data_IF_547611839477
#
_entry.id   IF_547611839477
#
_cell.length_a   1.000
_cell.length_b   1.000
_cell.length_c   1.000
_cell.angle_alpha   90.00
_cell.angle_beta   90.00
_cell.angle_gamma   90.00
#
_symmetry.space_group_name_H-M   'P 1'
#
loop_
_entity.id
_entity.type
_entity.pdbx_description
1 polymer ?
#
# COMPACT_ATOMS: atom_id res chain seq x y z
N UNK A 1 24.97 14.20 -11.47
CA UNK A 1 24.83 13.59 -10.07
C UNK A 1 24.30 12.37 -10.08
N UNK A 2 24.52 11.25 -9.81
CA UNK A 2 23.94 9.94 -9.91
C UNK A 2 22.87 9.98 -8.67
N UNK A 3 21.72 9.54 -8.66
CA UNK A 3 20.85 9.43 -7.93
C UNK A 3 20.91 8.05 -7.01
N UNK A 4 21.89 7.28 -7.36
CA UNK A 4 22.00 5.98 -7.05
C UNK A 4 23.39 5.85 -5.89
N UNK A 5 23.08 5.14 -4.33
CA UNK A 5 23.94 5.20 -3.41
C UNK A 5 24.79 3.65 -3.80
N UNK A 6 26.08 4.40 -4.06
CA UNK A 6 27.50 3.21 -4.34
C UNK A 6 28.09 2.80 -2.96
N UNK A 7 28.44 3.76 -2.27
CA UNK A 7 29.04 3.16 -0.88
C UNK A 7 27.64 3.88 -0.11
N UNK A 8 26.84 2.93 0.52
CA UNK A 8 25.96 3.15 1.63
C UNK A 8 26.66 2.27 2.83
N UNK A 9 26.53 2.76 4.24
CA UNK A 9 27.04 2.53 5.17
C UNK A 9 26.44 2.93 6.43
N UNK A 10 25.18 2.78 6.85
CA UNK A 10 23.68 3.60 8.05
C UNK A 10 24.75 3.16 9.48
N UNK A 11 25.63 2.15 9.30
CA UNK A 11 26.36 2.13 10.92
C UNK A 11 27.71 2.49 10.52
N UNK A 12 28.37 3.54 9.86
CA UNK A 12 29.51 4.00 9.99
C UNK A 12 28.87 5.97 10.80
N UNK A 13 29.63 6.07 11.80
CA UNK A 13 28.68 7.67 11.99
C UNK A 13 29.27 9.07 11.44
N UNK A 14 30.32 8.65 11.18
CA UNK A 14 30.90 10.08 10.20
C UNK A 14 29.86 10.31 9.09
N UNK A 15 29.67 9.21 8.25
CA UNK A 15 28.72 8.99 7.39
C UNK A 15 27.29 9.26 7.46
N UNK A 16 26.84 8.43 8.57
CA UNK A 16 25.66 8.87 9.27
C UNK A 16 24.85 10.55 9.44
N UNK A 17 25.75 11.31 9.98
CA UNK A 17 25.92 12.24 10.54
C UNK A 17 26.22 13.49 9.38
N UNK A 18 26.89 12.97 8.33
CA UNK A 18 27.47 13.87 7.07
C UNK A 18 26.18 13.70 6.24
N UNK A 19 25.41 12.47 5.74
CA UNK A 19 24.70 12.40 4.85
C UNK A 19 23.24 11.54 5.41
N UNK A 20 23.76 10.38 5.98
CA UNK A 20 23.02 9.36 5.94
C UNK A 20 21.47 9.41 6.17
N UNK A 21 21.58 10.20 8.02
CA UNK A 21 20.28 11.02 8.47
C UNK A 21 19.16 11.26 7.77
N UNK A 22 19.73 12.42 6.80
CA UNK A 22 19.30 13.05 5.96
C UNK A 22 18.47 12.00 4.53
N UNK A 23 19.33 11.27 3.97
CA UNK A 23 18.66 10.18 3.55
C UNK A 23 17.66 9.34 3.47
N UNK A 24 18.34 8.82 4.59
CA UNK A 24 17.16 7.97 5.08
C UNK A 24 15.75 8.42 5.71
N UNK A 25 15.68 9.81 6.34
CA UNK A 25 14.58 10.55 6.65
C UNK A 25 13.25 10.75 5.51
N UNK A 26 14.59 11.04 3.98
CA UNK A 26 13.68 11.30 3.22
C UNK A 26 12.64 10.04 2.21
N UNK A 27 13.63 9.03 2.30
CA UNK A 27 13.49 7.91 2.24
C UNK A 27 12.21 7.16 2.80
N UNK A 28 11.92 7.27 4.19
CA UNK A 28 11.02 6.57 5.45
C UNK A 28 9.73 7.84 4.84
N UNK A 29 9.87 8.69 4.98
CA UNK A 29 8.65 9.96 4.55
C UNK A 29 8.18 9.42 3.43
N UNK A 30 8.67 9.54 2.48
CA UNK A 30 8.27 8.67 1.40
C UNK A 30 7.47 7.38 1.20
N UNK A 31 8.49 6.64 2.06
CA UNK A 31 7.55 5.02 2.29
C UNK A 31 6.88 5.16 3.15
N UNK A 32 6.43 6.15 4.16
CA UNK A 32 5.66 6.15 4.96
C UNK A 32 3.90 6.61 4.19
N UNK A 33 3.94 7.75 3.05
CA UNK A 33 3.03 8.12 2.73
C UNK A 33 2.93 7.58 1.40
N UNK A 34 3.59 6.79 1.01
CA UNK A 34 3.24 5.63 -0.68
C UNK A 34 2.35 4.18 0.21
N UNK A 35 2.75 3.66 1.79
CA UNK A 35 2.35 2.54 2.57
C UNK A 35 1.03 3.18 2.77
N UNK A 36 0.80 4.00 3.58
CA UNK A 36 -0.73 4.81 3.71
C UNK A 36 -1.75 4.47 2.61
N UNK A 37 -1.14 5.31 1.56
CA UNK A 37 -2.54 4.96 0.47
C UNK A 37 -2.37 3.26 -0.50
N UNK A 38 -1.23 3.00 0.19
CA UNK A 38 -1.47 1.41 0.29
C UNK A 38 -2.64 0.65 1.08
N UNK A 39 -2.64 0.86 2.02
CA UNK A 39 -3.41 0.66 3.28
C UNK A 39 -4.93 1.39 2.96
N UNK A 40 -5.27 2.17 2.39
CA UNK A 40 -6.38 3.25 1.97
C UNK A 40 -6.78 2.22 0.93
N UNK A 41 -6.34 1.84 -0.17
CA UNK A 41 -6.45 1.06 -1.11
C UNK A 41 -7.23 -0.43 -0.68
N UNK A 42 -5.63 -0.36 -0.02
CA UNK A 42 -6.13 -2.50 0.25
C UNK A 42 -7.77 -2.50 1.22
N UNK A 43 -7.93 -1.88 2.14
CA UNK A 43 -8.60 -1.68 2.90
C UNK A 43 -10.28 -0.89 2.37
N UNK A 44 -10.48 -0.81 0.98
CA UNK A 44 -11.47 0.24 0.77
C UNK A 44 -12.77 -0.33 0.49
N UNK A 45 -12.58 -1.80 0.43
CA UNK A 45 -13.54 -3.07 0.10
C UNK A 45 -14.60 -3.13 1.46
N UNK A 46 -13.73 -2.96 2.51
CA UNK A 46 -15.02 -2.74 3.97
C UNK A 46 -15.63 -2.08 4.33
N UNK A 47 -15.91 -1.08 3.42
CA UNK A 47 -16.85 0.48 3.33
C UNK A 47 -17.43 0.34 2.13
N UNK A 48 -16.99 0.04 0.84
CA UNK A 48 -17.70 -0.40 -0.17
C UNK A 48 -18.64 -1.28 -0.55
N UNK A 49 -18.29 -2.31 -0.24
CA UNK A 49 -19.74 -3.29 0.13
C UNK A 49 -20.86 -3.20 1.23
N UNK A 50 -20.54 -2.13 2.04
CA UNK A 50 -22.14 -1.95 2.94
C UNK A 50 -22.66 -0.77 1.86
N UNK A 51 -22.10 -0.11 1.25
CA UNK A 51 -22.80 1.13 0.33
C UNK A 51 -23.00 0.56 -1.02
N UNK A 52 -22.87 -0.62 -1.51
CA UNK A 52 -23.27 -1.03 -2.74
C UNK A 52 -24.65 -1.47 -2.88
N UNK A 53 -25.38 -2.02 -1.72
CA UNK A 53 -26.90 -2.08 -1.63
C UNK A 53 -27.54 -0.98 -2.04
N UNK A 54 -27.13 0.30 -1.38
CA UNK A 54 -27.86 1.24 -1.69
C UNK A 54 -27.66 2.48 -2.66
N UNK A 55 -26.96 1.92 -3.31
CA UNK A 55 -26.72 2.58 -4.71
C UNK A 55 -27.13 1.47 -6.50
N UNK A 56 -28.12 0.82 -5.48
CA UNK A 56 -28.91 -0.05 -6.78
C UNK A 56 -27.86 -1.48 -7.06
N UNK A 57 -27.17 -2.40 -6.19
CA UNK A 57 -26.47 -3.37 -7.11
C UNK A 57 -27.01 -4.38 -5.86
N UNK A 58 -27.51 -5.41 -6.25
CA UNK A 58 -28.24 -6.56 -6.42
C UNK A 58 -27.19 -7.78 -5.72
N UNK A 59 -26.44 -7.58 -4.93
CA UNK A 59 -25.31 -8.73 -4.62
C UNK A 59 -25.63 -9.67 -3.63
N UNK A 60 -25.56 -10.74 -3.47
CA UNK A 60 -25.91 -11.44 -2.16
C UNK A 60 -24.98 -11.38 -0.91
N UNK A 61 -25.12 -11.35 0.39
CA UNK A 61 -24.55 -11.15 1.46
C UNK A 61 -23.42 -12.13 1.24
N UNK A 62 -23.33 -13.48 0.69
CA UNK A 62 -21.93 -14.16 0.56
C UNK A 62 -21.24 -13.83 -0.32
N UNK A 63 -21.96 -12.70 -1.61
CA UNK A 63 -20.81 -11.92 -2.70
C UNK A 63 -20.12 -10.82 -1.83
N UNK A 64 -20.98 -10.24 -1.08
CA UNK A 64 -20.70 -8.74 -0.94
C UNK A 64 -19.63 -9.25 0.27
N UNK A 65 -19.91 -10.32 1.63
CA UNK A 65 -18.24 -10.77 2.16
C UNK A 65 -16.95 -10.83 1.33
N UNK A 66 -17.62 -12.12 0.14
CA UNK A 66 -15.99 -12.18 -0.60
C UNK A 66 -15.71 -11.05 -1.38
N UNK A 67 -16.31 -9.69 -1.93
CA UNK A 67 -15.55 -8.77 -2.08
C UNK A 67 -14.96 -8.61 -1.37
N UNK A 68 -15.38 -8.11 0.10
CA UNK A 68 -14.35 -7.68 1.35
C UNK A 68 -13.00 -8.30 1.82
N UNK A 69 -13.15 -10.32 1.41
CA UNK A 69 -11.88 -11.23 1.96
C UNK A 69 -10.59 -10.75 0.68
N UNK A 70 -11.32 -10.83 -0.78
CA UNK A 70 -10.83 -11.20 -1.77
C UNK A 70 -9.25 -10.11 -1.72
N UNK A 71 -9.19 -9.04 -1.48
CA UNK A 71 -8.34 -8.03 -1.16
C UNK A 71 -7.17 -8.44 -0.20
N UNK A 72 -7.46 -9.33 0.98
CA UNK A 72 -6.60 -10.17 1.97
C UNK A 72 -5.82 -10.85 1.52
N UNK A 73 -6.85 -11.80 0.97
CA UNK A 73 -6.50 -13.34 -0.08
C UNK A 73 -5.07 -13.03 -0.93
N UNK A 74 -5.35 -12.32 -1.57
CA UNK A 74 -4.37 -11.68 -3.18
C UNK A 74 -3.01 -10.77 -2.26
N UNK A 75 -3.28 -10.19 -1.02
CA UNK A 75 -2.37 -9.31 -0.16
C UNK A 75 -1.63 -10.21 0.12
N UNK A 76 -2.14 -11.41 0.68
CA UNK A 76 -1.31 -12.20 1.54
C UNK A 76 -0.13 -12.79 0.22
N UNK A 77 -1.24 -13.48 -0.53
CA UNK A 77 -0.02 -14.01 -1.49
C UNK A 77 0.98 -13.66 -2.52
N UNK A 78 0.49 -12.00 -2.52
CA UNK A 78 1.51 -11.09 -3.06
C UNK A 78 2.62 -10.35 -2.22
N UNK A 79 2.24 -10.57 -1.23
CA UNK A 79 3.43 -10.20 0.34
C UNK A 79 5.13 -11.50 -0.20
N UNK A 80 4.77 -12.12 -0.35
CA UNK A 80 5.84 -12.99 -0.78
C UNK A 80 6.91 -13.00 -2.21
N UNK A 81 6.37 -12.55 -3.23
CA UNK A 81 7.04 -12.07 -4.59
C UNK A 81 7.25 -10.18 -3.98
N UNK A 82 6.62 -9.41 -3.38
CA UNK A 82 6.96 -7.96 -3.09
C UNK A 82 8.05 -8.05 -2.44
N UNK A 83 8.36 -8.76 -1.26
CA UNK A 83 9.60 -9.24 -0.70
C UNK A 83 10.74 -9.06 -1.31
N UNK A 84 10.38 -9.40 -2.84
CA UNK A 84 11.96 -10.04 -3.26
C UNK A 84 11.86 -8.71 -4.51
N UNK A 85 11.33 -8.00 -4.52
CA UNK A 85 11.32 -7.12 -6.07
C UNK A 85 12.12 -5.89 -5.71
N UNK A 86 12.37 -5.41 -3.93
CA UNK A 86 13.27 -4.63 -3.75
C UNK A 86 14.54 -4.54 -3.90
N UNK A 87 15.06 -5.66 -3.92
CA UNK A 87 16.47 -5.97 -4.10
C UNK A 87 16.88 -5.83 -5.53
N UNK A 88 16.08 -6.50 -6.60
CA UNK A 88 15.84 -6.89 -8.35
C UNK A 88 15.97 -5.22 -8.47
N UNK A 89 15.18 -4.54 -8.23
CA UNK A 89 14.52 -3.26 -9.14
C UNK A 89 15.08 -2.03 -8.30
N UNK A 90 14.94 -2.34 -7.04
CA UNK A 90 15.91 -1.16 -6.45
C UNK A 90 14.87 -0.36 -5.62
N UNK A 91 14.63 -0.06 -4.08
CA UNK A 91 13.25 0.35 -3.07
C UNK A 91 12.78 1.99 -4.40
N UNK A 92 13.42 2.67 -5.09
CA UNK A 92 12.95 3.98 -5.05
C UNK A 92 11.77 3.56 -6.51
N UNK A 93 11.96 2.72 -7.45
CA UNK A 93 11.33 2.23 -8.51
C UNK A 93 9.89 1.49 -8.11
N UNK A 94 10.70 0.46 -7.28
CA UNK A 94 9.23 -0.64 -7.00
C UNK A 94 8.58 0.28 -6.21
N UNK A 95 8.85 1.28 -5.26
CA UNK A 95 7.60 1.69 -4.44
C UNK A 95 6.95 3.09 -5.58
N UNK A 96 7.33 3.59 -6.39
CA UNK A 96 7.05 4.35 -7.14
C UNK A 96 5.65 3.57 -8.00
N UNK A 97 6.50 2.49 -8.62
CA UNK A 97 5.74 1.05 -9.43
C UNK A 97 4.50 0.93 -8.78
N UNK A 98 5.05 0.40 -7.89
CA UNK A 98 3.76 -0.41 -6.64
C UNK A 98 2.74 0.29 -5.91
N UNK A 99 2.83 1.65 -6.68
CA UNK A 99 1.72 2.39 -5.71
C UNK A 99 1.09 2.99 -6.70
N UNK A 100 2.12 3.19 -7.96
CA UNK A 100 1.48 3.63 -9.43
C UNK A 100 0.08 2.57 -9.43
N UNK A 101 0.61 1.32 -9.60
CA UNK A 101 -0.51 0.21 -9.85
C UNK A 101 -1.85 0.54 -8.75
N UNK A 102 -1.68 0.89 -7.77
CA UNK A 102 -3.38 1.10 -6.94
C UNK A 102 -3.88 1.96 -7.35
N UNK A 103 -3.69 3.27 -8.63
CA UNK A 103 -4.41 3.74 -9.64
C UNK A 103 -5.52 2.95 -10.36
N UNK A 104 -5.09 1.58 -10.53
CA UNK A 104 -5.58 0.89 -11.57
C UNK A 104 -7.21 0.53 -10.34
N UNK A 105 -6.71 -0.12 -9.30
CA UNK A 105 -8.31 -0.34 -8.72
C UNK A 105 -8.91 0.60 -8.23
N UNK A 106 -8.41 1.62 -7.65
CA UNK A 106 -8.86 2.81 -7.21
C UNK A 106 -10.17 3.73 -7.94
N UNK A 107 -9.47 3.98 -9.30
CA UNK A 107 -9.77 4.45 -10.34
C UNK A 107 -11.05 3.85 -11.32
N UNK A 108 -10.79 2.13 -11.24
CA UNK A 108 -11.64 1.11 -11.34
C UNK A 108 -13.05 0.97 -10.54
N UNK A 109 -12.95 1.16 -9.23
CA UNK A 109 -14.29 0.95 -8.34
C UNK A 109 -14.53 2.43 -8.53
N UNK A 110 -14.12 3.31 -8.78
CA UNK A 110 -14.67 4.80 -8.89
C UNK A 110 -15.84 5.09 -9.97
N UNK A 111 -15.31 4.36 -11.03
CA UNK A 111 -16.27 3.94 -12.37
C UNK A 111 -17.15 2.82 -12.26
N UNK A 112 -17.24 1.88 -11.29
CA UNK A 112 -17.72 0.47 -11.09
C UNK A 112 -18.78 0.53 -10.47
N UNK A 113 -18.92 1.36 -9.68
CA UNK A 113 -19.47 1.82 -8.51
C UNK A 113 -20.72 2.72 -8.85
N UNK A 114 -20.48 3.34 -10.46
CA UNK A 114 -21.53 4.33 -10.59
C UNK A 114 -22.63 4.12 -11.75
N UNK A 115 -22.05 2.57 -11.46
CA UNK A 115 -22.94 1.79 -13.01
C UNK A 115 -23.57 0.30 -12.10
N UNK A 116 -25.15 0.33 -11.68
CA UNK A 116 -25.38 -0.78 -11.16
C UNK A 116 -25.85 -2.19 -11.68
N UNK A 117 -25.04 -2.04 -13.20
CA UNK A 117 -25.55 -3.05 -14.17
C UNK A 117 -23.73 -3.66 -14.40
N UNK A 118 -22.87 -2.92 -13.35
CA UNK A 118 -21.59 -3.67 -13.13
C UNK A 118 -21.98 -5.11 -12.77
N UNK A 119 -21.32 -6.10 -13.66
CA UNK A 119 -20.70 -7.15 -13.51
C UNK A 119 -20.06 -7.65 -11.87
N UNK A 120 -20.71 -8.72 -11.23
CA UNK A 120 -19.83 -9.00 -10.25
C UNK A 120 -18.63 -9.64 -10.32
N UNK A 121 -18.09 -10.21 -11.25
CA UNK A 121 -17.04 -10.36 -11.89
C UNK A 121 -15.83 -9.26 -12.27
N UNK A 122 -16.45 -7.88 -12.68
CA UNK A 122 -15.64 -6.75 -12.47
C UNK A 122 -15.23 -6.42 -10.93
N UNK A 123 -16.59 -6.14 -10.06
CA UNK A 123 -15.94 -6.20 -8.62
C UNK A 123 -15.03 -6.94 -8.36
N UNK A 124 -14.92 -8.46 -8.73
CA UNK A 124 -14.16 -9.60 -8.08
C UNK A 124 -12.50 -9.02 -8.29
N UNK A 125 -12.27 -8.99 -9.96
CA UNK A 125 -11.05 -8.50 -10.24
C UNK A 125 -10.52 -7.33 -9.71
N UNK A 126 -11.47 -5.76 -9.25
CA UNK A 126 -10.85 -5.31 -8.91
C UNK A 126 -10.54 -4.86 -7.47
N UNK A 127 -11.52 -6.24 -6.65
CA UNK A 127 -11.04 -6.73 -5.25
C UNK A 127 -9.87 -6.76 -5.38
N UNK A 128 -9.68 -8.62 -5.92
CA UNK A 128 -7.96 -8.61 -6.14
C UNK A 128 -7.26 -8.07 -6.75
N UNK A 129 -7.06 -6.61 -7.24
CA UNK A 129 -6.63 -5.79 -7.78
C UNK A 129 -6.27 -5.08 -6.38
N UNK A 130 -6.85 -4.69 -5.25
CA UNK A 130 -6.77 -4.04 -4.07
C UNK A 130 -5.99 -5.00 -3.23
N UNK A 131 -5.45 -6.26 -3.80
CA UNK A 131 -4.70 -6.98 -2.82
C UNK A 131 -3.26 -6.53 -3.03
N UNK A 132 -2.64 -5.76 -4.84
CA UNK A 132 -1.53 -4.73 -4.35
C UNK A 132 -0.99 -3.85 -3.20
N UNK A 133 -2.23 -3.54 -2.51
CA UNK A 133 -1.78 -2.50 -1.31
C UNK A 133 -1.41 -3.56 -0.57
N UNK A 134 -1.83 -5.10 -0.30
CA UNK A 134 -1.30 -5.42 0.94
C UNK A 134 0.12 -5.87 0.78
N UNK A 135 0.58 -6.27 -0.50
CA UNK A 135 1.52 -6.98 -0.93
C UNK A 135 2.66 -5.53 -0.86
N UNK A 136 2.21 -4.33 -0.71
CA UNK A 136 3.13 -3.08 -0.55
C UNK A 136 3.97 -3.22 0.71
N UNK A 137 3.14 -3.39 2.05
CA UNK A 137 3.92 -3.62 3.12
C UNK A 137 4.96 -4.57 3.34
N UNK A 138 4.91 -5.70 2.46
CA UNK A 138 6.50 -6.27 2.87
C UNK A 138 7.07 -5.68 1.92
N UNK A 139 7.28 -4.95 0.82
CA UNK A 139 8.36 -4.37 0.11
C UNK A 139 8.58 -3.24 0.57
N UNK A 140 7.88 -2.38 0.94
CA UNK A 140 8.12 -1.00 1.78
C UNK A 140 8.83 -1.63 3.19
N UNK A 141 8.41 -2.45 4.01
CA UNK A 141 9.50 -2.71 5.63
C UNK A 141 10.63 -2.89 5.03
N UNK A 142 11.06 -3.94 3.90
CA UNK A 142 12.19 -4.55 3.46
C UNK A 142 12.97 -3.48 2.75
N UNK A 143 12.70 -2.41 2.29
CA UNK A 143 13.44 -1.32 1.73
C UNK A 143 13.79 -0.36 2.71
N UNK A 144 12.76 -0.03 3.96
CA UNK A 144 13.19 1.00 4.54
C UNK A 144 14.42 0.17 5.32
N UNK A 145 13.85 -0.88 5.75
CA UNK A 145 15.42 -1.92 6.93
C UNK A 145 16.72 -1.56 6.28
N UNK A 146 16.93 -1.10 4.87
CA UNK A 146 18.15 -1.05 4.72
C UNK A 146 19.12 0.81 4.69
N UNK A 147 17.56 1.40 4.97
CA UNK A 147 18.37 2.88 5.13
C UNK A 147 18.45 3.36 6.41
N UNK A 148 18.67 2.66 7.81
CA UNK A 148 18.48 2.53 9.11
C UNK A 148 19.38 1.82 9.71
N UNK A 149 20.66 2.31 10.28
CA UNK A 149 21.39 1.62 11.60
C UNK A 149 20.38 0.93 12.20
N UNK A 150 20.80 -0.09 12.90
CA UNK A 150 20.68 -0.95 14.28
C UNK A 150 19.88 -0.52 15.19
N UNK A 151 20.24 0.62 16.20
CA UNK A 151 19.92 1.12 17.30
C UNK A 151 18.70 1.93 16.88
N UNK A 152 18.30 2.58 15.65
CA UNK A 152 17.34 3.50 15.02
C UNK A 152 16.18 2.52 13.70
N UNK A 153 16.74 1.17 13.75
CA UNK A 153 15.50 0.84 12.72
C UNK A 153 14.25 0.05 13.13
N UNK A 154 14.63 -0.20 14.59
CA UNK A 154 12.99 -0.66 15.49
C UNK A 154 11.78 0.92 14.98
N UNK A 155 12.41 1.79 15.87
CA UNK A 155 11.71 3.13 15.15
C UNK A 155 11.33 3.38 13.79
N UNK A 156 12.30 3.43 12.67
CA UNK A 156 12.34 3.39 11.54
C UNK A 156 10.85 2.66 10.53
N UNK A 157 10.91 1.67 11.02
CA UNK A 157 10.03 0.14 11.04
C UNK A 157 8.26 0.36 11.48
N UNK A 158 8.89 1.10 12.95
CA UNK A 158 7.39 1.36 13.86
C UNK A 158 6.65 2.52 12.79
N UNK A 159 7.50 3.91 12.89
CA UNK A 159 6.44 4.35 12.15
C UNK A 159 6.46 4.23 10.73
N UNK A 160 6.95 3.80 9.94
CA UNK A 160 6.50 2.94 8.51
C UNK A 160 5.10 2.24 8.48
N UNK A 161 5.33 1.56 9.22
CA UNK A 161 4.31 0.84 9.82
C UNK A 161 2.91 1.04 10.40
N UNK A 162 3.11 1.84 11.45
CA UNK A 162 2.12 2.72 12.79
C UNK A 162 1.60 3.21 11.54
N UNK A 163 2.43 4.46 10.81
CA UNK A 163 1.47 5.09 10.05
C UNK A 163 0.69 4.71 8.89
N UNK A 164 1.50 3.83 8.00
CA UNK A 164 0.83 3.32 7.21
C UNK A 164 -0.13 2.66 7.40
N UNK A 165 -0.77 1.97 8.90
CA UNK A 165 -1.56 1.47 9.12
C UNK A 165 -2.88 2.48 9.29
N UNK A 166 -2.39 3.63 9.37
CA UNK A 166 -3.27 4.72 9.55
C UNK A 166 -4.32 5.35 8.26
N UNK A 167 -3.86 4.39 7.24
CA UNK A 167 -4.82 4.05 5.99
C UNK A 167 -5.82 3.41 6.09
N UNK A 168 -5.99 2.40 6.93
CA UNK A 168 -7.53 1.73 7.00
C UNK A 168 -7.83 2.78 7.83
N UNK A 169 -8.08 3.21 8.79
CA UNK A 169 -8.96 4.36 9.75
C UNK A 169 -9.14 5.50 8.39
N UNK A 170 -8.13 6.27 7.89
CA UNK A 170 -8.60 7.38 7.66
C UNK A 170 -9.51 7.11 5.86
N UNK A 171 -9.55 5.99 5.33
CA UNK A 171 -10.46 5.50 4.40
C UNK A 171 -11.90 5.37 4.97
N UNK A 172 -11.80 4.35 6.18
CA UNK A 172 -12.88 4.09 7.18
C UNK A 172 -14.07 5.57 7.58
N UNK A 173 -13.04 6.71 8.05
CA UNK A 173 -13.22 7.70 8.71
C UNK A 173 -14.01 9.01 7.24
N UNK A 174 -13.17 8.67 6.23
CA UNK A 174 -13.35 9.56 4.87
C UNK A 174 -14.29 9.42 4.08
N UNK A 175 -14.65 7.98 3.72
CA UNK A 175 -15.18 7.29 2.50
C UNK A 175 -16.66 7.46 2.66
N UNK A 176 -17.04 7.34 3.92
CA UNK A 176 -18.76 8.31 4.51
C UNK A 176 -18.91 9.58 3.97
N UNK A 177 -17.96 10.42 4.28
CA UNK A 177 -18.43 11.87 4.22
C UNK A 177 -18.06 12.30 2.32
N UNK A 178 -17.48 11.21 1.66
CA UNK A 178 -17.41 11.75 0.24
C UNK A 178 -18.89 11.08 -0.41
N UNK A 179 -19.42 9.80 -0.18
CA UNK A 179 -19.92 9.34 -1.18
C UNK A 179 -21.53 9.59 -0.32
#
# INVERSE_FOLDING_TARGET
MSYVLQSWDPENPAQWQREGRRVASRNLWGSVAALFLAFCVWMVWSMVVINLPKVGFKFSTDQLFWLAALPGLSGATLRIFYAFMVPIFGGRRWTVFSTATLLIPAVGIGYAVQDPTTPYSTMLVLSLLCGFGGGNFASSMANISFFFPKAQKGFALGMNAGLGNLGVSAMQLVVPFVI
#
